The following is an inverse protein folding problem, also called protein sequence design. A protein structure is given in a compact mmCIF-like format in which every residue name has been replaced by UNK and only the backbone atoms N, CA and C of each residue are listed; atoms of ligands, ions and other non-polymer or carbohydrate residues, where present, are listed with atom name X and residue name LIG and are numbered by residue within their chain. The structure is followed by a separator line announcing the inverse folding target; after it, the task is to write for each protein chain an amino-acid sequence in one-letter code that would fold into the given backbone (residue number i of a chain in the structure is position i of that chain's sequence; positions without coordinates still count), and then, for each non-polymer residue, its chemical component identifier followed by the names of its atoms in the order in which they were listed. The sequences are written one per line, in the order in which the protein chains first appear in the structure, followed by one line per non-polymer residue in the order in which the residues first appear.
data_IF_840621619938
#
_entry.id   IF_840621619938
#
_cell.length_a   1.000
_cell.length_b   1.000
_cell.length_c   1.000
_cell.angle_alpha   90.00
_cell.angle_beta   90.00
_cell.angle_gamma   90.00
#
_symmetry.space_group_name_H-M   'P 1'
#
loop_
_entity.id
_entity.type
_entity.pdbx_description
1 polymer ?
#
# COMPACT_ATOMS: atom_id res chain seq x y z
N UNK A 1 -25.46 -21.39 -41.00
CA UNK A 1 -23.89 -21.66 -40.86
C UNK A 1 -23.14 -20.51 -40.58
N UNK A 2 -22.05 -21.13 -39.60
CA UNK A 2 -20.44 -21.12 -39.44
C UNK A 2 -19.65 -19.64 -39.91
N UNK A 3 -19.25 -19.15 -39.03
CA UNK A 3 -17.75 -18.82 -38.10
C UNK A 3 -16.93 -18.37 -39.59
N UNK A 4 -15.58 -17.97 -39.06
CA UNK A 4 -14.27 -17.81 -38.76
C UNK A 4 -13.83 -16.50 -39.84
N UNK A 5 -12.86 -15.43 -39.13
CA UNK A 5 -11.92 -14.74 -39.05
C UNK A 5 -10.73 -15.03 -40.45
N UNK A 6 -10.09 -13.40 -40.83
CA UNK A 6 -8.80 -13.60 -41.36
C UNK A 6 -8.56 -12.48 -41.51
N UNK A 7 -7.49 -11.19 -40.59
CA UNK A 7 -5.97 -11.20 -40.50
C UNK A 7 -5.44 -11.06 -41.77
N UNK A 8 -4.36 -9.90 -41.69
CA UNK A 8 -3.26 -9.79 -42.42
C UNK A 8 -2.50 -9.23 -43.28
N UNK A 9 -2.15 -8.07 -43.90
CA UNK A 9 -0.93 -7.87 -44.20
C UNK A 9 -0.19 -7.99 -45.91
N UNK A 10 0.44 -6.88 -46.10
CA UNK A 10 1.02 -6.82 -47.22
C UNK A 10 1.06 -5.45 -47.92
N UNK A 11 2.18 -4.87 -47.55
CA UNK A 11 3.47 -4.77 -48.25
C UNK A 11 3.68 -4.97 -49.74
N UNK A 12 3.47 -3.59 -50.63
CA UNK A 12 4.52 -3.42 -52.01
C UNK A 12 4.66 -2.16 -52.59
N UNK A 13 5.96 -2.06 -52.61
CA UNK A 13 6.60 -1.23 -53.18
C UNK A 13 6.98 -0.36 -54.47
N UNK A 14 7.46 0.45 -55.21
CA UNK A 14 7.76 1.22 -56.31
C UNK A 14 6.86 2.47 -57.11
N UNK A 15 7.36 3.51 -57.98
CA UNK A 15 9.14 3.93 -58.19
C UNK A 15 8.01 5.15 -58.84
N UNK A 16 8.98 5.93 -58.36
CA UNK A 16 9.75 7.11 -59.34
C UNK A 16 9.28 7.14 -61.01
N UNK A 17 8.78 8.82 -60.99
CA UNK A 17 9.16 8.90 -62.05
C UNK A 17 9.02 10.75 -61.84
N UNK A 18 10.07 11.87 -61.63
CA UNK A 18 10.07 13.23 -61.65
C UNK A 18 9.83 13.30 -63.22
N UNK A 19 8.79 15.11 -63.93
CA UNK A 19 9.11 16.48 -63.52
C UNK A 19 8.30 17.11 -63.83
N UNK A 20 8.67 18.34 -63.98
CA UNK A 20 7.66 19.60 -63.19
C UNK A 20 6.32 20.40 -64.16
N UNK A 21 5.54 20.94 -63.49
CA UNK A 21 4.88 22.20 -64.65
C UNK A 21 4.37 23.34 -63.12
N UNK A 22 4.97 24.65 -63.68
CA UNK A 22 4.86 25.36 -62.43
C UNK A 22 3.85 26.56 -62.86
N UNK A 23 2.92 26.70 -61.80
CA UNK A 23 2.25 27.81 -61.25
C UNK A 23 2.21 28.21 -60.06
N UNK A 24 3.02 29.14 -59.97
CA UNK A 24 3.22 30.07 -58.90
C UNK A 24 1.68 31.36 -58.57
N UNK A 25 1.04 31.34 -56.93
CA UNK A 25 0.65 32.03 -56.32
C UNK A 25 1.62 32.33 -55.52
N UNK A 26 2.38 33.51 -55.51
CA UNK A 26 2.65 34.43 -54.47
C UNK A 26 1.78 34.24 -53.23
N UNK A 27 1.98 34.35 -51.74
CA UNK A 27 1.58 34.07 -50.55
C UNK A 27 0.76 32.77 -50.18
N UNK A 28 2.02 31.94 -49.64
CA UNK A 28 1.52 31.75 -48.58
C UNK A 28 2.63 31.00 -47.52
N UNK A 29 3.07 31.84 -46.80
CA UNK A 29 4.48 31.57 -46.13
C UNK A 29 5.38 32.19 -45.82
N UNK A 30 5.19 33.62 -44.94
CA UNK A 30 6.28 34.42 -44.50
C UNK A 30 5.11 34.70 -42.92
N UNK A 31 6.18 34.36 -41.88
CA UNK A 31 6.06 34.79 -40.52
C UNK A 31 6.01 33.62 -40.02
N UNK A 32 6.60 32.58 -39.33
CA UNK A 32 7.18 31.71 -38.04
C UNK A 32 7.71 32.80 -37.23
N UNK A 33 7.24 33.74 -36.44
CA UNK A 33 7.86 34.25 -35.53
C UNK A 33 6.48 35.11 -34.78
N UNK A 34 5.97 34.35 -33.59
CA UNK A 34 5.13 34.25 -32.92
C UNK A 34 5.55 33.59 -31.75
N UNK A 35 6.55 33.96 -31.09
CA UNK A 35 6.82 33.27 -29.68
C UNK A 35 6.01 34.71 -28.79
N UNK A 36 4.63 33.94 -28.43
CA UNK A 36 3.99 33.99 -27.04
C UNK A 36 4.61 35.07 -26.27
N UNK A 37 4.13 36.12 -26.38
CA UNK A 37 4.16 37.63 -25.93
C UNK A 37 3.08 37.98 -25.56
N UNK A 38 2.78 37.14 -23.78
CA UNK A 38 1.66 37.96 -22.90
C UNK A 38 2.54 39.14 -22.38
N UNK A 39 2.14 40.16 -22.42
CA UNK A 39 2.88 41.35 -21.44
C UNK A 39 1.65 42.36 -20.66
N UNK A 40 2.29 41.27 -19.44
CA UNK A 40 1.05 41.04 -18.02
C UNK A 40 1.17 40.35 -16.89
N UNK A 41 1.40 39.30 -17.17
CA UNK A 41 1.51 38.13 -16.29
C UNK A 41 3.15 37.40 -15.66
N UNK A 42 3.72 37.66 -16.27
CA UNK A 42 5.14 37.70 -16.08
C UNK A 42 5.91 37.48 -14.64
N UNK A 43 5.08 38.94 -14.05
CA UNK A 43 5.92 39.01 -12.90
C UNK A 43 5.29 38.27 -11.55
N UNK A 44 3.68 37.79 -11.80
CA UNK A 44 2.99 36.82 -11.30
C UNK A 44 3.25 35.63 -11.14
N UNK A 45 3.63 35.38 -12.33
CA UNK A 45 3.86 33.56 -12.41
C UNK A 45 5.42 33.55 -11.61
N UNK A 46 6.16 34.71 -11.81
CA UNK A 46 7.64 34.37 -11.01
C UNK A 46 7.33 33.77 -9.57
N UNK A 47 6.63 35.08 -9.19
CA UNK A 47 5.84 34.90 -7.34
C UNK A 47 5.19 33.88 -7.12
N UNK A 48 4.36 33.34 -8.08
CA UNK A 48 3.83 31.90 -7.23
C UNK A 48 5.07 30.47 -7.54
N UNK A 49 5.55 30.51 -8.54
CA UNK A 49 6.82 29.62 -8.72
C UNK A 49 8.18 29.78 -7.69
N UNK A 50 8.24 30.75 -7.50
CA UNK A 50 9.04 31.03 -6.30
C UNK A 50 8.39 30.98 -4.79
N UNK A 51 7.39 31.44 -4.57
CA UNK A 51 6.49 31.27 -3.28
C UNK A 51 6.08 29.34 -3.13
N UNK A 52 5.61 28.97 -4.33
CA UNK A 52 5.60 27.49 -4.53
C UNK A 52 6.73 26.85 -3.88
N UNK A 53 7.93 27.08 -4.54
CA UNK A 53 9.37 26.01 -4.39
C UNK A 53 9.53 26.42 -2.27
N UNK A 54 9.36 27.16 -1.58
CA UNK A 54 9.81 27.42 -0.84
C UNK A 54 8.78 26.59 0.09
N UNK A 55 7.30 26.88 -0.14
CA UNK A 55 6.51 26.00 0.88
C UNK A 55 6.52 24.37 0.59
N UNK A 56 6.66 24.04 -0.44
CA UNK A 56 7.22 22.68 -1.06
C UNK A 56 8.50 22.06 -0.28
N UNK A 57 9.45 22.69 -0.29
CA UNK A 57 10.72 21.79 0.65
C UNK A 57 10.69 22.13 2.21
N UNK A 58 9.58 23.22 2.75
CA UNK A 58 9.50 22.79 3.85
C UNK A 58 8.25 21.69 3.99
N UNK A 59 7.41 21.63 3.32
CA UNK A 59 6.43 20.52 3.13
C UNK A 59 7.43 19.08 2.84
N UNK A 60 8.04 19.18 2.12
CA UNK A 60 8.86 17.88 1.87
C UNK A 60 9.62 17.49 2.66
N UNK A 61 10.24 18.29 4.05
CA UNK A 61 11.08 18.33 4.44
C UNK A 61 10.09 17.25 6.06
N UNK A 62 9.13 18.47 6.25
CA UNK A 62 8.20 17.94 7.53
C UNK A 62 7.86 16.57 7.13
N UNK A 63 7.20 16.18 5.59
CA UNK A 63 6.62 15.04 5.21
C UNK A 63 7.91 13.53 5.85
N UNK A 64 8.80 14.08 5.14
CA UNK A 64 10.60 13.03 4.61
C UNK A 64 10.34 13.17 6.24
N UNK A 65 10.40 14.10 7.45
CA UNK A 65 10.92 13.69 9.17
C UNK A 65 9.95 13.05 9.45
N UNK A 66 8.58 12.99 9.24
CA UNK A 66 7.55 11.53 9.72
C UNK A 66 7.83 10.47 9.22
N UNK A 67 7.94 10.56 7.61
CA UNK A 67 8.32 9.29 7.34
C UNK A 67 9.47 8.57 7.78
N UNK A 68 10.67 9.39 7.79
CA UNK A 68 11.77 8.71 8.46
C UNK A 68 11.57 8.01 9.97
N UNK A 69 11.57 9.34 11.00
CA UNK A 69 10.63 8.91 12.37
C UNK A 69 9.90 7.67 12.47
N UNK A 70 8.67 7.36 11.81
CA UNK A 70 8.00 6.42 11.50
C UNK A 70 8.95 5.44 10.67
N UNK A 71 10.01 5.50 9.86
CA UNK A 71 10.60 4.06 9.38
C UNK A 71 11.04 3.76 10.31
N UNK A 72 12.03 4.47 11.40
CA UNK A 72 12.72 4.37 11.96
C UNK A 72 11.84 3.59 13.09
N UNK A 73 10.97 4.03 13.60
CA UNK A 73 9.97 3.48 15.08
C UNK A 73 9.48 2.13 14.20
N UNK A 74 9.03 1.88 13.39
CA UNK A 74 9.03 0.62 12.63
C UNK A 74 10.50 0.09 12.36
N UNK A 75 10.89 0.10 11.71
CA UNK A 75 12.50 -0.37 12.20
C UNK A 75 12.53 -1.17 13.68
N UNK A 76 12.45 -0.50 14.43
CA UNK A 76 12.81 -0.58 15.84
C UNK A 76 11.98 -1.40 16.40
N UNK A 77 10.16 -1.20 15.56
CA UNK A 77 9.16 -2.30 16.01
C UNK A 77 9.14 -3.18 15.14
N UNK A 78 10.06 -3.83 14.80
CA UNK A 78 10.38 -5.23 13.29
C UNK A 78 10.17 -5.05 12.10
N UNK A 79 10.48 -3.83 11.71
CA UNK A 79 9.85 -3.07 10.05
C UNK A 79 10.82 -4.84 9.02
N UNK A 80 10.14 -4.29 7.89
CA UNK A 80 10.96 -5.10 7.20
C UNK A 80 10.00 -6.65 6.78
N UNK A 81 10.38 -7.73 6.40
CA UNK A 81 9.96 -8.71 6.35
C UNK A 81 8.91 -9.90 7.66
N UNK A 82 9.16 -9.52 8.57
CA UNK A 82 8.92 -9.69 9.89
C UNK A 82 7.31 -8.81 10.09
N UNK A 83 7.76 -7.53 10.07
CA UNK A 83 6.42 -6.37 9.82
C UNK A 83 5.61 -6.52 8.98
N UNK A 84 5.95 -6.63 8.05
CA UNK A 84 5.21 -7.57 6.88
C UNK A 84 4.36 -8.33 6.71
N UNK A 85 4.67 -9.54 7.89
CA UNK A 85 4.20 -11.13 8.35
C UNK A 85 3.44 -10.62 9.49
N UNK A 86 3.34 -9.68 10.14
CA UNK A 86 2.68 -9.48 11.05
C UNK A 86 1.50 -8.45 10.45
N UNK A 87 1.23 -7.61 9.46
CA UNK A 87 0.35 -6.88 9.19
C UNK A 87 -0.10 -7.69 8.32
N UNK A 88 0.53 -9.04 7.74
CA UNK A 88 -0.46 -9.90 7.02
C UNK A 88 -1.20 -11.20 7.78
N UNK A 89 -0.63 -11.16 9.10
CA UNK A 89 -1.36 -12.07 10.13
C UNK A 89 -2.22 -11.19 10.73
N UNK A 90 -2.30 -9.92 10.82
CA UNK A 90 -3.29 -9.23 11.71
C UNK A 90 -4.45 -9.10 10.63
N UNK A 91 -4.25 -9.11 9.25
CA UNK A 91 -4.89 -8.73 8.12
C UNK A 91 -5.77 -10.35 7.81
N UNK A 92 -4.82 -11.57 8.27
CA UNK A 92 -5.95 -12.87 7.59
C UNK A 92 -6.74 -12.67 9.07
N UNK A 93 -6.52 -12.63 10.15
CA UNK A 93 -7.46 -12.67 11.57
C UNK A 93 -8.40 -11.44 11.14
N UNK A 94 -8.19 -10.65 10.87
CA UNK A 94 -9.11 -9.35 10.72
C UNK A 94 -8.62 -8.29 12.15
N UNK A 95 -7.38 -8.59 12.87
CA UNK A 95 -7.61 -8.22 14.31
C UNK A 95 -6.24 -8.23 14.63
N UNK A 96 -5.43 -7.46 15.09
CA UNK A 96 -4.44 -7.19 15.72
C UNK A 96 -4.11 -7.41 17.15
N UNK A 97 -2.38 -8.21 17.56
CA UNK A 97 -2.42 -8.85 18.97
C UNK A 97 -3.09 -8.08 19.83
N UNK A 98 -2.53 -7.07 19.90
CA UNK A 98 -3.14 -5.60 21.04
C UNK A 98 -4.38 -5.75 21.18
N UNK A 99 -5.13 -5.38 19.95
CA UNK A 99 -6.93 -5.86 20.24
C UNK A 99 -7.21 -6.64 21.05
N UNK A 100 -6.26 -8.29 20.45
CA UNK A 100 -7.07 -9.46 20.82
C UNK A 100 -6.35 -9.48 22.37
N UNK A 101 -5.74 -9.04 22.63
CA UNK A 101 -5.35 -9.19 23.81
C UNK A 101 -6.16 -7.69 25.07
N UNK A 102 -6.80 -6.46 24.53
CA UNK A 102 -7.83 -6.07 25.11
C UNK A 102 -9.25 -6.94 25.08
N UNK A 103 -9.80 -7.48 23.83
CA UNK A 103 -10.83 -7.81 23.80
C UNK A 103 -10.38 -9.53 25.17
N UNK A 104 -9.96 -9.99 25.27
CA UNK A 104 -9.34 -11.01 26.49
C UNK A 104 -9.05 -10.35 27.70
N UNK A 105 -8.83 -9.03 27.77
CA UNK A 105 -8.56 -8.67 29.39
C UNK A 105 -7.28 -8.90 29.62
N UNK A 106 -6.33 -9.22 28.51
CA UNK A 106 -5.00 -10.40 29.56
C UNK A 106 -3.36 -9.37 29.08
N UNK A 107 -2.95 -9.29 29.70
CA UNK A 107 -1.62 -8.33 29.95
C UNK A 107 -0.78 -9.03 28.98
N UNK A 108 -0.55 -10.23 29.14
CA UNK A 108 0.60 -11.49 28.65
C UNK A 108 -0.27 -12.41 27.79
N UNK A 109 0.34 -12.43 26.92
CA UNK A 109 0.00 -13.60 25.76
C UNK A 109 0.29 -14.81 26.29
N UNK A 110 0.99 -15.22 27.16
CA UNK A 110 1.73 -17.08 27.47
C UNK A 110 0.74 -17.09 29.19
N UNK A 111 -0.37 -15.80 29.54
CA UNK A 111 -1.01 -16.26 30.74
C UNK A 111 -2.19 -17.26 30.32
N UNK A 112 -2.04 -18.30 29.88
CA UNK A 112 -3.08 -19.16 29.00
C UNK A 112 -4.15 -20.06 30.21
N UNK A 113 -4.32 -19.96 31.29
CA UNK A 113 -5.01 -20.27 32.25
C UNK A 113 -5.84 -19.13 32.31
N UNK A 114 -5.52 -17.47 32.31
CA UNK A 114 -6.43 -16.47 32.17
C UNK A 114 -7.45 -16.21 31.22
N UNK A 115 -6.24 -16.67 30.44
CA UNK A 115 -6.81 -16.70 28.65
C UNK A 115 -8.22 -17.42 28.65
N UNK A 116 -8.10 -18.85 29.20
CA UNK A 116 -8.66 -20.08 29.17
C UNK A 116 -10.24 -19.27 30.00
N UNK A 117 -9.97 -18.90 31.11
CA UNK A 117 -10.86 -18.65 31.93
C UNK A 117 -11.88 -17.62 30.95
N UNK A 118 -10.78 -16.03 30.73
CA UNK A 118 -11.92 -14.73 30.25
C UNK A 118 -12.02 -15.33 28.92
N UNK A 119 -12.07 -15.86 28.01
CA UNK A 119 -12.43 -16.47 26.75
C UNK A 119 -13.93 -17.49 27.03
N UNK A 120 -13.69 -18.37 28.31
CA UNK A 120 -14.83 -19.54 28.35
C UNK A 120 -16.08 -18.07 29.16
N UNK A 121 -15.93 -17.23 29.57
CA UNK A 121 -16.45 -16.67 30.56
C UNK A 121 -17.65 -15.61 29.35
N UNK A 122 -16.74 -14.44 28.91
CA UNK A 122 -17.38 -13.99 28.02
C UNK A 122 -17.84 -14.30 26.25
N UNK A 123 -17.59 -15.67 26.08
CA UNK A 123 -18.42 -16.45 25.13
C UNK A 123 -19.65 -17.06 25.43
N UNK A 124 -19.44 -17.10 26.65
CA UNK A 124 -21.15 -17.69 27.51
C UNK A 124 -22.07 -16.60 27.87
N UNK A 125 -21.57 -15.72 28.02
CA UNK A 125 -22.33 -14.08 28.50
C UNK A 125 -22.50 -13.84 27.04
N UNK A 126 -22.25 -13.71 26.19
CA UNK A 126 -22.55 -13.31 24.67
C UNK A 126 -23.16 -14.20 23.65
N UNK A 127 -23.42 -15.42 24.42
CA UNK A 127 -24.26 -16.16 23.51
C UNK A 127 -25.44 -16.10 23.19
N UNK A 128 -26.13 -15.95 21.68
CA UNK A 128 -26.72 -15.34 21.48
C UNK A 128 -28.71 -16.41 22.34
N UNK A 129 -28.26 -17.43 22.48
CA UNK A 129 -29.08 -17.84 23.27
C UNK A 129 -29.27 -17.66 24.87
N UNK A 130 -29.08 -16.88 25.21
CA UNK A 130 -28.74 -16.01 26.49
C UNK A 130 -29.22 -14.35 26.29
N UNK A 131 -29.42 -14.20 24.94
CA UNK A 131 -30.26 -12.24 24.88
C UNK A 131 -28.38 -11.76 23.84
N UNK A 132 -27.68 -12.31 24.16
CA UNK A 132 -26.39 -11.88 23.68
C UNK A 132 -25.83 -11.62 22.17
N UNK A 133 -25.10 -11.28 21.74
CA UNK A 133 -24.58 -10.97 20.26
C UNK A 133 -23.57 -11.85 19.74
N UNK A 134 -24.23 -12.24 18.47
CA UNK A 134 -23.11 -13.18 17.93
C UNK A 134 -22.06 -12.60 17.17
N UNK A 135 -22.12 -11.05 17.13
CA UNK A 135 -21.01 -10.30 16.77
C UNK A 135 -20.06 -10.32 17.54
N UNK A 136 -19.83 -9.70 19.18
CA UNK A 136 -19.40 -10.00 19.99
C UNK A 136 -18.56 -11.56 20.59
N UNK A 137 -19.69 -12.50 20.07
CA UNK A 137 -19.71 -13.95 20.63
C UNK A 137 -18.28 -14.25 19.38
N UNK A 138 -18.56 -13.91 17.96
CA UNK A 138 -17.45 -14.07 17.05
C UNK A 138 -16.26 -12.96 17.62
N UNK A 139 -15.95 -12.14 18.07
CA UNK A 139 -14.85 -11.32 18.50
C UNK A 139 -14.16 -11.85 19.48
N UNK A 140 -14.29 -12.16 20.37
CA UNK A 140 -14.20 -13.01 21.73
C UNK A 140 -13.49 -14.39 21.23
N UNK A 141 -14.19 -15.35 19.83
CA UNK A 141 -13.53 -16.37 19.16
C UNK A 141 -12.46 -15.95 18.10
N UNK A 142 -12.44 -14.68 17.52
CA UNK A 142 -11.03 -14.47 16.40
C UNK A 142 -10.52 -13.85 17.88
N UNK A 143 -10.30 -13.12 18.60
CA UNK A 143 -9.38 -12.82 19.81
C UNK A 143 -8.27 -13.82 20.28
N UNK A 144 -9.48 -15.35 20.46
CA UNK A 144 -8.56 -16.20 21.08
C UNK A 144 -7.58 -17.11 19.88
N UNK A 145 -8.08 -17.34 18.70
CA UNK A 145 -7.42 -17.76 17.50
C UNK A 145 -6.41 -17.22 17.34
N UNK A 146 -6.46 -14.95 17.56
CA UNK A 146 -5.14 -14.53 17.13
C UNK A 146 -3.92 -14.79 18.26
N UNK A 147 -4.45 -14.80 19.55
CA UNK A 147 -3.50 -15.24 20.60
C UNK A 147 -2.91 -16.68 20.83
N UNK A 148 -3.41 -17.45 19.97
CA UNK A 148 -2.80 -19.14 19.79
C UNK A 148 -2.11 -19.02 18.64
N UNK A 149 -2.07 -18.13 18.08
CA UNK A 149 -1.08 -17.94 16.61
C UNK A 149 -0.15 -17.74 17.21
N UNK A 150 -0.20 -16.56 17.90
CA UNK A 150 1.13 -15.90 18.84
C UNK A 150 2.45 -16.80 19.49
N UNK A 151 1.26 -17.83 20.57
CA UNK A 151 2.11 -19.09 21.13
C UNK A 151 2.51 -19.86 20.10
N UNK A 152 1.87 -20.29 18.91
CA UNK A 152 2.40 -21.77 18.14
C UNK A 152 3.74 -21.03 17.78
N UNK A 153 3.69 -19.75 17.07
CA UNK A 153 4.68 -19.06 16.62
C UNK A 153 6.07 -18.88 17.59
N UNK A 154 5.99 -18.48 18.59
CA UNK A 154 6.75 -18.53 19.37
C UNK A 154 7.49 -19.78 20.13
N UNK A 155 6.43 -20.66 20.48
CA UNK A 155 7.30 -22.35 20.56
C UNK A 155 7.75 -22.69 18.82
N UNK A 156 7.42 -22.62 17.97
CA UNK A 156 8.20 -22.75 16.45
C UNK A 156 9.41 -22.15 16.37
N UNK A 157 9.77 -20.67 17.43
CA UNK A 157 10.71 -20.15 16.79
C UNK A 157 12.05 -20.20 18.00
N UNK A 158 11.25 -21.44 19.20
CA UNK A 158 12.42 -21.75 20.34
C UNK A 158 12.87 -22.66 20.05
N UNK A 159 11.87 -23.81 18.64
CA UNK A 159 13.04 -25.57 18.40
C UNK A 159 13.83 -25.08 17.20
N UNK A 160 14.32 -24.09 16.95
CA UNK A 160 15.44 -23.73 15.99
C UNK A 160 16.86 -23.01 16.38
N UNK A 161 17.53 -24.01 17.74
CA UNK A 161 18.91 -23.68 17.86
C UNK A 161 19.61 -23.68 16.43
N UNK A 162 20.37 -22.99 16.28
CA UNK A 162 21.72 -23.25 15.27
C UNK A 162 22.59 -24.11 15.58
N UNK A 163 22.70 -25.19 14.88
CA UNK A 163 23.67 -26.21 14.99
C UNK A 163 24.81 -25.35 14.54
N UNK A 164 25.73 -24.84 15.27
CA UNK A 164 27.26 -24.83 14.90
C UNK A 164 27.98 -26.06 13.85
N UNK A 165 28.21 -25.80 12.77
CA UNK A 165 29.10 -26.58 11.84
C UNK A 165 30.07 -26.68 12.34
N UNK A 166 30.26 -27.71 13.21
CA UNK A 166 32.02 -28.65 13.45
C UNK A 166 31.76 -29.01 12.19
N UNK A 167 33.26 -28.18 11.25
CA UNK A 167 34.67 -28.81 10.83
C UNK A 167 34.95 -27.66 10.00
#
# INVERSE_FOLDING_TARGET
MKIQTLKLHGFFFFAWFGCPSESNPRRIFHNISFVHQIPGMKPLLELIIGGAQIVGRAFTRAVREEFRTSQQAAERAGGGRQGARRVANDSITGMTLQEAKQILNVTEPHDIETIEKNYKHLFEVNDKAKGGSLYLQSKVYRAKERIDMELQKSEQSGSSEPKEPKT
#
